data_IF_051923407951
#
_entry.id   IF_051923407951
#
_cell.length_a   1.000
_cell.length_b   1.000
_cell.length_c   1.000
_cell.angle_alpha   90.00
_cell.angle_beta   90.00
_cell.angle_gamma   90.00
#
_symmetry.space_group_name_H-M   'P 1'
#
loop_
_entity.id
_entity.type
_entity.pdbx_description
1 polymer ?
#
# COMPACT_ATOMS: atom_id res chain seq x y z
N UNK A 1 -45.71 10.19 -23.43
CA UNK A 1 -44.45 10.58 -23.57
C UNK A 1 -43.61 9.63 -22.42
N UNK A 2 -42.54 9.07 -22.66
CA UNK A 2 -41.72 8.04 -21.91
C UNK A 2 -40.24 8.86 -21.49
N UNK A 3 -40.48 9.01 -20.04
CA UNK A 3 -39.00 9.17 -19.53
C UNK A 3 -38.95 7.89 -18.56
N UNK A 4 -37.22 7.45 -18.81
CA UNK A 4 -36.75 6.99 -18.20
C UNK A 4 -36.23 7.80 -16.74
N UNK A 5 -36.37 6.90 -15.27
CA UNK A 5 -35.55 7.30 -14.44
C UNK A 5 -35.32 5.71 -13.78
N UNK A 6 -33.86 5.30 -13.87
CA UNK A 6 -33.33 4.42 -13.20
C UNK A 6 -32.82 4.47 -12.06
N UNK A 7 -33.19 3.48 -10.88
CA UNK A 7 -32.91 3.43 -9.46
C UNK A 7 -32.24 2.21 -9.02
N UNK A 8 -31.42 1.55 -9.60
CA UNK A 8 -30.95 0.29 -9.22
C UNK A 8 -29.66 0.34 -8.51
N UNK A 9 -30.38 0.86 -6.91
CA UNK A 9 -29.17 0.91 -5.92
C UNK A 9 -29.94 0.66 -4.68
N UNK A 10 -30.90 -0.26 -4.61
CA UNK A 10 -31.14 -0.70 -3.13
C UNK A 10 -31.44 -1.83 -2.88
N UNK A 11 -30.73 -2.98 -2.91
CA UNK A 11 -30.82 -4.47 -2.85
C UNK A 11 -29.41 -4.46 -2.71
N UNK A 12 -28.09 -3.92 -2.51
CA UNK A 12 -26.74 -4.25 -1.79
C UNK A 12 -26.09 -3.85 -0.61
N UNK A 13 -26.76 -4.02 0.25
CA UNK A 13 -27.03 -3.31 1.63
C UNK A 13 -27.11 -4.30 2.95
N UNK A 14 -27.40 -5.60 2.65
CA UNK A 14 -27.78 -6.60 3.63
C UNK A 14 -27.36 -8.34 3.32
N UNK A 15 -26.30 -7.95 2.85
CA UNK A 15 -25.17 -9.28 2.90
C UNK A 15 -23.58 -9.27 2.87
N UNK A 16 -23.08 -8.12 3.70
CA UNK A 16 -21.54 -8.11 4.06
C UNK A 16 -21.34 -8.47 5.01
N UNK A 17 -21.53 -10.10 5.73
CA UNK A 17 -20.94 -10.08 7.01
C UNK A 17 -19.40 -9.43 7.19
N UNK A 18 -19.23 -9.28 8.49
CA UNK A 18 -18.13 -8.65 9.06
C UNK A 18 -17.38 -10.17 9.87
N UNK A 19 -16.61 -10.16 8.93
CA UNK A 19 -15.54 -11.76 9.37
C UNK A 19 -14.59 -11.24 10.40
N UNK A 20 -15.29 -10.74 11.95
CA UNK A 20 -14.66 -10.95 12.81
C UNK A 20 -13.19 -11.92 12.48
N UNK A 21 -12.10 -11.35 12.41
CA UNK A 21 -10.98 -12.19 12.54
C UNK A 21 -10.79 -13.30 13.38
N UNK A 22 -11.24 -14.26 13.79
CA UNK A 22 -11.25 -15.47 14.90
C UNK A 22 -9.60 -15.78 14.73
N UNK A 23 -9.06 -14.92 15.52
CA UNK A 23 -7.55 -15.21 15.61
C UNK A 23 -7.40 -16.02 16.88
N UNK A 24 -7.07 -17.49 16.31
CA UNK A 24 -6.44 -18.46 17.13
C UNK A 24 -5.80 -18.51 17.70
N UNK A 25 -6.10 -17.92 18.97
CA UNK A 25 -5.25 -16.99 20.49
C UNK A 25 -3.77 -18.70 20.49
N UNK A 26 -3.54 -18.68 19.37
CA UNK A 26 -2.39 -19.96 19.94
C UNK A 26 -0.67 -19.69 19.49
N UNK A 27 -0.33 -18.81 18.38
CA UNK A 27 0.42 -18.37 18.05
C UNK A 27 1.37 -16.96 18.40
N UNK A 28 2.20 -16.78 19.13
CA UNK A 28 2.89 -15.21 19.02
C UNK A 28 2.75 -14.51 17.34
N UNK A 29 1.93 -13.96 16.89
CA UNK A 29 1.92 -13.54 15.74
C UNK A 29 3.55 -12.41 15.78
N UNK A 30 4.69 -13.20 15.71
CA UNK A 30 6.32 -12.59 15.62
C UNK A 30 5.59 -11.28 14.35
N UNK A 31 5.38 -10.47 14.85
CA UNK A 31 5.43 -9.20 13.62
C UNK A 31 6.71 -8.85 13.42
N UNK A 32 7.27 -9.50 12.49
CA UNK A 32 8.57 -9.50 12.02
C UNK A 32 9.09 -8.09 11.80
N UNK A 33 9.91 -7.62 12.35
CA UNK A 33 10.13 -6.03 11.89
C UNK A 33 10.62 -6.24 10.44
N UNK A 34 10.23 -4.91 9.57
CA UNK A 34 10.55 -5.22 8.19
C UNK A 34 12.03 -4.92 8.00
N UNK A 35 12.61 -5.92 7.59
CA UNK A 35 14.16 -5.47 7.22
C UNK A 35 14.33 -4.59 6.44
N UNK A 36 15.25 -3.35 6.55
CA UNK A 36 15.71 -2.11 5.71
C UNK A 36 15.90 -2.36 4.30
N UNK A 37 15.53 -1.75 3.16
CA UNK A 37 16.01 -1.93 1.79
C UNK A 37 17.67 -2.11 2.07
N UNK A 38 18.37 -1.02 2.64
CA UNK A 38 19.38 -0.75 2.95
C UNK A 38 20.86 -1.96 2.77
N UNK A 39 20.15 -3.07 3.50
CA UNK A 39 21.14 -3.91 3.71
C UNK A 39 21.30 -4.87 2.38
N UNK A 40 19.98 -5.30 1.57
CA UNK A 40 19.89 -5.47 0.22
C UNK A 40 20.83 -5.03 -0.91
N UNK A 41 20.62 -3.66 -0.64
CA UNK A 41 21.55 -2.78 -1.91
C UNK A 41 22.74 -3.13 -1.57
N UNK A 42 23.80 -3.33 -0.47
CA UNK A 42 24.96 -3.52 -0.79
C UNK A 42 25.38 -4.41 -0.75
N UNK A 43 25.06 -5.69 -1.20
CA UNK A 43 25.33 -7.26 -1.72
C UNK A 43 24.80 -6.81 -3.28
N UNK A 44 24.16 -6.03 -3.57
CA UNK A 44 23.65 -6.00 -5.27
C UNK A 44 24.49 -5.26 -6.22
N UNK A 45 24.52 -5.41 -7.34
CA UNK A 45 25.31 -4.85 -8.37
C UNK A 45 24.40 -3.95 -8.41
N UNK A 46 25.30 -2.51 -8.94
CA UNK A 46 24.82 -1.38 -8.78
C UNK A 46 24.57 -1.26 -10.38
N UNK A 47 23.31 -0.60 -11.30
CA UNK A 47 23.62 -0.40 -12.65
C UNK A 47 23.43 1.13 -12.80
N UNK A 48 22.94 1.68 -11.63
CA UNK A 48 22.35 3.55 -11.80
C UNK A 48 22.96 4.00 -10.55
N UNK A 49 23.69 5.26 -10.15
CA UNK A 49 23.27 6.05 -8.98
C UNK A 49 23.40 7.51 -9.28
N UNK A 50 22.64 8.51 -8.67
CA UNK A 50 22.72 9.60 -8.53
C UNK A 50 21.88 10.25 -7.47
N UNK A 51 22.19 11.57 -7.81
CA UNK A 51 21.20 12.58 -7.05
C UNK A 51 19.78 12.94 -7.94
N UNK A 52 18.79 12.66 -7.80
CA UNK A 52 17.20 12.25 -8.18
C UNK A 52 16.53 13.48 -7.11
N UNK A 53 15.33 14.03 -7.86
CA UNK A 53 14.34 14.45 -7.04
C UNK A 53 13.21 13.25 -6.60
N UNK A 54 12.71 12.91 -5.09
CA UNK A 54 11.71 12.24 -4.68
C UNK A 54 10.44 13.18 -4.75
N UNK A 55 9.14 12.78 -5.26
CA UNK A 55 8.06 13.22 -5.30
C UNK A 55 7.35 12.58 -3.58
N UNK A 56 7.25 13.26 -2.43
CA UNK A 56 7.42 13.04 -0.97
C UNK A 56 5.47 13.20 -1.43
N UNK A 57 4.71 11.93 0.15
CA UNK A 57 3.58 11.96 -0.14
C UNK A 57 2.78 13.39 0.18
N UNK A 58 3.25 13.80 0.74
CA UNK A 58 3.16 15.81 0.75
C UNK A 58 3.17 16.15 -0.85
N UNK A 59 1.92 16.23 -1.67
CA UNK A 59 1.75 15.93 -3.03
C UNK A 59 2.12 17.25 -3.54
N UNK A 60 2.91 18.26 -2.94
CA UNK A 60 3.53 19.66 -3.18
C UNK A 60 5.11 19.63 -2.99
N UNK A 61 6.16 18.78 -2.44
CA UNK A 61 7.47 18.61 -1.89
C UNK A 61 7.92 17.20 -2.53
N UNK A 62 9.17 18.33 -3.38
CA UNK A 62 9.86 17.48 -3.67
C UNK A 62 11.36 17.85 -2.72
N UNK A 63 11.69 16.17 -2.73
CA UNK A 63 13.29 16.13 -1.99
C UNK A 63 14.33 16.13 -2.79
N UNK A 64 15.44 16.39 -2.72
CA UNK A 64 16.53 15.57 -3.21
C UNK A 64 17.06 14.52 -2.35
N UNK A 65 17.20 13.34 -3.05
CA UNK A 65 18.11 12.04 -2.57
C UNK A 65 18.58 11.34 -3.34
N UNK A 66 19.48 10.46 -2.73
CA UNK A 66 20.78 9.85 -3.25
C UNK A 66 19.82 8.31 -3.77
N UNK A 67 20.33 7.95 -4.78
CA UNK A 67 19.00 6.69 -5.07
C UNK A 67 20.50 5.88 -5.91
N UNK A 68 20.21 4.02 -5.15
CA UNK A 68 21.04 3.18 -5.98
C UNK A 68 20.30 2.18 -6.58
N UNK A 69 20.31 2.13 -8.14
CA UNK A 69 19.09 0.99 -8.23
C UNK A 69 19.90 -0.36 -8.93
#
# INVERSE_FOLDING_TARGET
MAVAVGETTAKWLDESSDSEPEQEHGSPQKLIRKVSTSGQIRSKTILKEGKLIKQTNSFQRWKRRYFKL
#
